data_IF_171161499462
#
_entry.id   IF_171161499462
#
_cell.length_a   1.000
_cell.length_b   1.000
_cell.length_c   1.000
_cell.angle_alpha   90.00
_cell.angle_beta   90.00
_cell.angle_gamma   90.00
#
_symmetry.space_group_name_H-M   'P 1'
#
loop_
_entity.id
_entity.type
_entity.pdbx_description
1 polymer ?
#
# COMPACT_ATOMS: atom_id res chain seq x y z
N UNK A 1 10.51 -19.78 5.99
CA UNK A 1 11.95 -19.02 5.39
C UNK A 1 11.30 -18.78 3.91
N UNK A 2 11.77 -17.88 3.45
CA UNK A 2 11.76 -18.01 1.39
C UNK A 2 12.79 -18.27 1.05
N UNK A 3 12.92 -19.01 0.19
CA UNK A 3 13.81 -19.95 -0.02
C UNK A 3 14.87 -20.14 -0.83
N UNK A 4 14.57 -18.35 -2.06
CA UNK A 4 15.17 -17.79 -2.40
C UNK A 4 14.48 -16.11 -2.28
N UNK A 5 15.79 -15.30 -2.45
CA UNK A 5 16.19 -13.96 -2.35
C UNK A 5 15.90 -13.74 -3.94
N UNK A 6 15.03 -12.61 -4.44
CA UNK A 6 15.11 -12.31 -5.75
C UNK A 6 16.41 -11.11 -5.56
N UNK A 7 17.30 -11.12 -7.07
CA UNK A 7 18.56 -10.23 -7.39
C UNK A 7 17.81 -8.54 -7.85
N UNK A 8 17.96 -8.14 -7.36
CA UNK A 8 17.49 -6.69 -8.22
C UNK A 8 18.68 -6.43 -9.16
N UNK A 9 18.34 -6.36 -9.87
CA UNK A 9 19.47 -5.97 -11.08
C UNK A 9 19.48 -4.50 -11.97
N UNK A 10 18.40 -3.55 -11.55
CA UNK A 10 18.76 -2.40 -11.38
C UNK A 10 17.29 -1.73 -10.52
N UNK A 11 17.76 -0.18 -10.78
CA UNK A 11 17.00 0.71 -10.05
C UNK A 11 17.52 2.00 -11.32
N UNK A 12 16.30 2.59 -11.17
CA UNK A 12 16.69 3.62 -12.22
C UNK A 12 15.53 4.96 -11.71
N UNK A 13 16.13 6.30 -10.94
CA UNK A 13 14.80 7.25 -10.17
C UNK A 13 14.94 8.51 -11.21
N UNK A 14 13.46 8.72 -11.53
CA UNK A 14 13.21 9.52 -12.03
C UNK A 14 11.73 10.52 -11.25
N UNK A 15 11.65 12.14 -11.70
CA UNK A 15 11.11 12.68 -10.66
C UNK A 15 9.54 12.58 -10.03
N UNK A 16 9.23 11.70 -11.06
CA UNK A 16 7.83 11.04 -10.62
C UNK A 16 7.67 9.45 -10.20
N UNK A 17 8.60 8.88 -10.97
CA UNK A 17 8.54 7.37 -10.82
C UNK A 17 9.84 6.61 -10.56
N UNK A 18 10.29 5.68 -9.72
CA UNK A 18 11.35 4.85 -9.48
C UNK A 18 10.88 3.74 -9.97
N UNK A 19 11.68 2.74 -10.80
CA UNK A 19 11.89 1.45 -11.43
C UNK A 19 13.06 0.75 -11.00
N UNK A 20 12.18 -0.21 -10.51
CA UNK A 20 13.65 -1.48 -9.73
C UNK A 20 13.00 -3.02 -10.85
N UNK A 21 13.94 -3.67 -10.94
CA UNK A 21 14.27 -4.50 -11.70
C UNK A 21 14.60 -5.69 -10.97
N UNK A 22 14.11 -6.96 -11.36
CA UNK A 22 14.26 -8.01 -10.13
C UNK A 22 13.93 -9.09 -11.10
N UNK A 23 15.47 -10.20 -11.09
CA UNK A 23 15.51 -11.65 -11.37
C UNK A 23 15.02 -12.35 -9.99
N UNK A 24 13.70 -13.02 -9.80
CA UNK A 24 13.39 -14.13 -9.44
C UNK A 24 13.06 -15.33 -10.28
N UNK A 25 13.86 -15.60 -10.06
CA UNK A 25 13.99 -17.60 -10.23
C UNK A 25 14.11 -17.70 -12.12
N UNK A 26 12.68 -18.12 -12.90
CA UNK A 26 12.42 -18.36 -14.10
C UNK A 26 11.32 -17.08 -14.50
N UNK A 27 11.56 -15.88 -13.41
CA UNK A 27 10.11 -15.02 -13.77
C UNK A 27 11.41 -13.33 -13.23
N UNK A 28 11.44 -12.50 -14.24
CA UNK A 28 11.01 -11.22 -14.20
C UNK A 28 10.48 -10.28 -13.80
N UNK A 29 10.70 -9.46 -12.59
CA UNK A 29 9.70 -8.57 -11.94
C UNK A 29 10.33 -7.25 -12.44
N UNK A 30 9.48 -6.29 -12.99
CA UNK A 30 9.97 -4.68 -13.00
C UNK A 30 8.69 -4.62 -11.88
N UNK A 31 9.08 -3.33 -11.43
CA UNK A 31 8.30 -2.60 -9.97
C UNK A 31 8.46 -1.23 -10.68
N UNK A 32 7.68 -0.27 -10.85
CA UNK A 32 7.28 1.09 -10.80
C UNK A 32 6.40 1.69 -9.72
N UNK A 33 7.28 2.97 -8.95
CA UNK A 33 6.66 3.26 -8.39
C UNK A 33 5.91 4.76 -8.52
N UNK A 34 5.01 5.12 -8.87
CA UNK A 34 4.10 6.81 -9.22
C UNK A 34 3.92 7.28 -8.61
N UNK A 35 4.30 8.68 -7.95
CA UNK A 35 3.88 9.80 -7.13
C UNK A 35 3.36 11.30 -8.76
N UNK A 36 1.93 10.68 -8.83
CA UNK A 36 1.88 11.76 -9.84
C UNK A 36 1.62 13.23 -9.25
N UNK A 37 2.61 13.76 -10.17
CA UNK A 37 2.75 15.62 -9.53
C UNK A 37 2.81 16.24 -10.61
N UNK A 38 1.79 16.82 -10.71
CA UNK A 38 0.84 17.67 -11.78
C UNK A 38 0.77 19.31 -11.60
N UNK A 39 1.80 20.03 -11.62
CA UNK A 39 1.96 21.55 -10.89
C UNK A 39 1.07 22.25 -11.69
N UNK A 40 0.60 21.94 -12.70
CA UNK A 40 -0.60 22.83 -13.27
C UNK A 40 -2.66 22.38 -12.50
N UNK A 41 -2.25 21.56 -11.96
CA UNK A 41 -3.65 20.47 -11.64
C UNK A 41 -3.30 20.14 -10.50
N UNK A 42 -4.05 21.03 -9.32
CA UNK A 42 -3.74 20.95 -8.10
C UNK A 42 -4.46 20.06 -7.27
N UNK A 43 -5.65 19.82 -7.93
CA UNK A 43 -6.58 18.36 -7.78
C UNK A 43 -5.54 17.03 -7.50
N UNK A 44 -5.20 17.11 -9.17
CA UNK A 44 -4.32 16.05 -9.32
C UNK A 44 -3.14 15.43 -8.27
N UNK A 45 -2.74 16.93 -8.51
CA UNK A 45 -1.11 17.02 -7.36
C UNK A 45 -1.74 16.81 -5.71
N UNK A 46 -2.93 17.36 -5.35
CA UNK A 46 -3.16 17.04 -3.61
C UNK A 46 -3.89 15.71 -3.83
N UNK A 47 -4.19 14.88 -4.89
CA UNK A 47 -4.61 13.15 -5.03
C UNK A 47 -3.81 12.61 -3.62
N UNK A 48 -4.54 12.02 -2.74
CA UNK A 48 -3.74 11.45 -2.30
C UNK A 48 -3.60 9.65 -2.10
N UNK A 49 -3.21 9.54 -3.30
CA UNK A 49 -3.01 7.85 -4.36
C UNK A 49 -1.89 8.19 -4.95
N UNK A 50 -1.31 7.17 -4.48
CA UNK A 50 -0.02 6.66 -5.38
C UNK A 50 -0.18 5.04 -6.16
N UNK A 51 0.70 4.69 -7.26
CA UNK A 51 0.99 3.85 -8.13
C UNK A 51 1.61 2.73 -7.75
N UNK A 52 1.85 1.77 -7.51
CA UNK A 52 2.50 0.06 -7.34
C UNK A 52 2.66 -0.68 -8.84
N UNK A 53 2.72 -0.06 -10.09
CA UNK A 53 2.58 -1.05 -11.09
C UNK A 53 3.60 -2.31 -11.20
N UNK A 54 3.57 -3.21 -11.70
CA UNK A 54 4.44 -4.68 -12.11
C UNK A 54 3.88 -4.95 -12.90
N UNK A 55 5.42 -5.71 -13.18
CA UNK A 55 5.25 -5.98 -15.09
C UNK A 55 6.04 -7.25 -14.46
N UNK A 56 5.79 -8.80 -15.05
CA UNK A 56 5.63 -9.84 -14.64
C UNK A 56 6.35 -10.36 -16.38
N UNK A 57 7.54 -10.77 -16.64
CA UNK A 57 7.95 -12.01 -17.30
C UNK A 57 8.60 -12.93 -17.38
N UNK A 58 8.04 -14.58 -17.87
CA UNK A 58 9.35 -15.49 -18.08
C UNK A 58 10.57 -15.45 -18.62
N UNK A 59 11.66 -15.75 -17.74
CA UNK A 59 13.09 -15.57 -18.70
C UNK A 59 13.71 -16.80 -19.27
N UNK A 60 12.69 -17.76 -19.17
CA UNK A 60 13.25 -18.92 -19.97
C UNK A 60 11.61 -19.30 -20.90
N UNK A 61 10.80 -18.69 -21.00
CA UNK A 61 10.11 -18.68 -22.52
C UNK A 61 8.46 -19.66 -22.00
N UNK A 62 8.89 -19.81 -20.50
CA UNK A 62 7.58 -21.43 -19.93
C UNK A 62 6.71 -20.45 -19.31
N UNK A 63 5.42 -20.85 -19.35
CA UNK A 63 4.33 -20.25 -18.29
C UNK A 63 4.80 -20.45 -16.82
N UNK A 64 4.45 -19.87 -16.01
CA UNK A 64 4.59 -20.37 -14.43
C UNK A 64 3.22 -19.93 -14.34
N UNK A 65 2.87 -20.50 -12.83
CA UNK A 65 2.15 -20.19 -11.85
C UNK A 65 2.69 -18.87 -10.50
N UNK A 66 2.16 -17.71 -11.03
CA UNK A 66 2.51 -16.41 -10.43
C UNK A 66 1.80 -16.29 -9.51
N UNK A 67 2.21 -15.70 -8.31
CA UNK A 67 1.57 -14.62 -7.21
C UNK A 67 2.43 -13.79 -6.57
N UNK A 68 1.93 -12.22 -6.64
CA UNK A 68 2.66 -11.39 -6.34
C UNK A 68 2.04 -10.82 -4.63
N UNK A 69 2.79 -10.88 -3.66
CA UNK A 69 2.62 -10.83 -2.47
C UNK A 69 3.21 -9.68 -2.10
N UNK A 70 2.31 -8.62 -1.45
CA UNK A 70 3.00 -7.43 -0.95
C UNK A 70 2.24 -6.94 0.60
N UNK A 71 3.09 -6.77 1.44
CA UNK A 71 2.80 -6.58 2.99
C UNK A 71 3.55 -5.14 3.07
N UNK A 72 2.11 -4.49 3.83
CA UNK A 72 2.50 -3.22 4.15
C UNK A 72 2.56 -3.37 5.98
N UNK A 73 2.93 -2.35 6.78
CA UNK A 73 2.99 -2.19 8.44
C UNK A 73 2.39 -1.20 8.63
N UNK A 74 1.55 -1.31 9.99
CA UNK A 74 0.99 0.01 10.82
C UNK A 74 1.90 1.05 10.74
N UNK A 75 3.86 1.19 10.63
CA UNK A 75 4.37 1.98 10.93
C UNK A 75 4.47 3.14 9.72
N UNK A 76 3.62 3.00 8.74
CA UNK A 76 2.89 4.07 7.75
C UNK A 76 1.87 5.08 8.34
N UNK A 77 1.23 4.54 9.71
CA UNK A 77 0.56 4.89 9.87
C UNK A 77 0.35 5.79 11.80
N UNK A 78 1.59 5.21 12.32
CA UNK A 78 2.08 5.19 13.76
C UNK A 78 3.20 6.00 13.82
N UNK A 79 3.10 6.99 14.69
CA UNK A 79 4.70 7.80 15.14
C UNK A 79 5.83 6.75 15.67
N UNK A 80 5.00 5.47 16.90
CA UNK A 80 5.91 5.31 17.55
C UNK A 80 5.98 3.53 17.36
N UNK A 81 6.93 2.60 17.53
CA UNK A 81 6.72 1.30 16.93
C UNK A 81 5.88 0.79 18.57
N UNK A 82 5.92 1.37 19.40
CA UNK A 82 4.73 0.80 20.40
C UNK A 82 3.23 1.60 20.66
N UNK A 83 3.23 1.92 19.51
CA UNK A 83 1.44 2.72 19.26
C UNK A 83 1.14 1.48 18.75
N UNK A 84 -0.63 1.30 19.42
CA UNK A 84 -1.58 0.43 19.22
C UNK A 84 -1.83 1.44 17.79
N UNK A 85 -2.37 0.03 16.82
CA UNK A 85 -2.81 0.56 15.73
C UNK A 85 -4.15 -0.50 15.90
N UNK A 86 -4.85 0.04 14.64
CA UNK A 86 -6.12 -0.94 14.25
C UNK A 86 -5.90 -1.46 12.91
N UNK A 87 -6.55 -2.72 12.51
CA UNK A 87 -6.42 -2.79 10.63
C UNK A 87 -7.50 -3.56 10.24
N UNK A 88 -8.36 -3.23 8.96
CA UNK A 88 -9.65 -3.97 8.40
C UNK A 88 -9.49 -3.88 7.34
N UNK A 89 -9.99 -5.00 6.23
CA UNK A 89 -10.02 -5.08 4.98
C UNK A 89 -11.48 -4.25 4.47
N UNK A 90 -11.78 -4.29 3.81
CA UNK A 90 -13.06 -4.10 3.13
C UNK A 90 -13.16 -4.21 1.07
N UNK A 91 -14.07 -4.13 0.85
CA UNK A 91 -14.51 -3.92 -0.66
C UNK A 91 -15.65 -2.49 -1.06
N UNK A 92 -15.08 -2.24 -1.81
CA UNK A 92 -16.03 -0.73 -2.52
C UNK A 92 -15.72 -0.70 -3.71
N UNK A 93 -16.86 -0.97 -4.62
CA UNK A 93 -16.75 -0.96 -6.28
C UNK A 93 -15.90 -2.11 -6.70
N UNK A 94 -14.78 -2.28 -7.87
CA UNK A 94 -14.22 -2.92 -8.30
C UNK A 94 -12.70 -3.29 -7.35
N UNK A 95 -12.14 -2.34 -5.92
CA UNK A 95 -11.44 -2.48 -5.10
C UNK A 95 -11.79 -3.15 -3.89
N UNK A 96 -10.74 -3.99 -3.77
CA UNK A 96 -10.30 -4.63 -2.37
C UNK A 96 -9.49 -4.03 -1.70
N UNK A 97 -10.08 -3.30 -0.67
CA UNK A 97 -9.09 -2.58 0.33
C UNK A 97 -8.67 -3.18 1.67
N UNK A 98 -7.25 -2.68 2.13
CA UNK A 98 -6.90 -2.80 3.65
C UNK A 98 -6.36 -1.32 4.34
N UNK A 99 -6.81 -0.97 5.23
CA UNK A 99 -6.45 0.12 5.62
C UNK A 99 -5.83 -0.28 7.44
N UNK A 100 -4.94 0.74 8.01
CA UNK A 100 -4.88 0.65 9.10
C UNK A 100 -4.39 2.66 9.77
N UNK A 101 -4.80 1.99 10.72
CA UNK A 101 -4.12 3.62 11.53
C UNK A 101 -3.98 3.58 13.00
N UNK A 102 -3.71 4.57 13.76
CA UNK A 102 -3.48 4.22 15.26
C UNK A 102 -4.57 4.08 15.75
N UNK A 103 -4.77 3.72 16.73
CA UNK A 103 -6.03 3.11 17.69
C UNK A 103 -6.37 4.37 17.85
N UNK A 104 -5.71 5.45 18.74
CA UNK A 104 -6.40 6.28 19.63
C UNK A 104 -6.58 7.65 18.51
N UNK A 105 -6.14 7.95 17.09
CA UNK A 105 -6.43 9.25 16.11
C UNK A 105 -6.58 10.29 16.97
N UNK A 106 -4.83 10.61 17.27
CA UNK A 106 -5.00 11.79 18.03
C UNK A 106 -4.52 13.28 17.18
N UNK A 107 -5.89 13.66 16.37
CA UNK A 107 -5.73 14.42 15.49
C UNK A 107 -4.86 15.79 15.54
N UNK A 108 -3.68 16.04 15.34
CA UNK A 108 -2.96 17.29 15.29
C UNK A 108 -2.93 17.71 17.10
N UNK A 109 -2.75 16.88 17.74
CA UNK A 109 -2.30 16.97 18.58
C UNK A 109 -0.81 17.02 19.28
N UNK A 110 0.14 16.67 19.09
CA UNK A 110 1.09 16.31 18.79
C UNK A 110 2.11 17.52 18.17
N UNK A 111 3.06 18.42 19.27
CA UNK A 111 3.61 19.49 18.98
C UNK A 111 5.54 19.03 19.07
N UNK A 112 5.91 19.81 18.51
CA UNK A 112 7.42 19.85 18.51
C UNK A 112 8.14 19.20 17.00
N UNK A 113 9.65 19.14 16.79
CA UNK A 113 10.22 19.36 15.70
C UNK A 113 10.63 18.11 15.27
N UNK A 114 10.26 16.57 15.48
CA UNK A 114 10.24 15.48 15.38
C UNK A 114 9.18 14.70 15.66
N UNK A 115 8.16 14.84 14.83
CA UNK A 115 6.71 14.83 14.91
C UNK A 115 6.32 13.96 13.90
N UNK A 116 5.65 12.99 13.70
CA UNK A 116 5.07 11.79 12.64
C UNK A 116 3.61 12.04 12.89
N UNK A 117 3.28 12.04 11.76
CA UNK A 117 1.30 11.54 11.18
C UNK A 117 1.00 10.78 12.58
N UNK A 118 0.22 10.39 13.04
CA UNK A 118 -0.48 9.13 13.89
C UNK A 118 -1.51 9.44 14.17
N UNK A 119 -2.23 9.65 13.16
CA UNK A 119 -3.65 10.24 12.94
C UNK A 119 -3.69 9.93 11.52
N UNK A 120 -4.84 9.60 10.61
CA UNK A 120 -5.62 9.47 9.84
C UNK A 120 -5.45 7.34 9.58
N UNK A 121 -5.22 7.55 7.99
CA UNK A 121 -5.37 5.86 7.79
C UNK A 121 -4.50 5.97 6.53
N UNK A 122 -3.38 4.66 6.84
CA UNK A 122 -2.55 3.99 5.62
C UNK A 122 -3.95 3.10 4.63
N UNK A 123 -4.02 3.39 3.19
CA UNK A 123 -4.62 2.47 2.66
C UNK A 123 -3.63 1.61 1.45
N UNK A 124 -3.68 0.55 1.35
CA UNK A 124 -3.45 -0.44 0.04
C UNK A 124 -5.01 -0.89 -0.52
N UNK A 125 -4.92 -0.88 -1.56
CA UNK A 125 -6.03 -1.54 -2.74
C UNK A 125 -5.46 -2.20 -3.98
N UNK A 126 -6.11 -2.82 -4.73
CA UNK A 126 -6.05 -3.56 -5.46
C UNK A 126 -7.30 -4.13 -6.52
N UNK A 127 -7.33 -4.41 -7.33
CA UNK A 127 -8.72 -4.60 -8.06
C UNK A 127 -9.16 -6.02 -7.05
N UNK A 128 -10.23 -5.80 -6.59
CA UNK A 128 -10.98 -7.60 -5.89
C UNK A 128 -10.46 -8.29 -6.80
N UNK A 129 -10.88 -8.72 -8.01
CA UNK A 129 -11.04 -10.07 -8.89
C UNK A 129 -9.13 -10.73 -8.73
N UNK A 130 -9.60 -11.91 -8.69
CA UNK A 130 -8.05 -12.00 -8.18
C UNK A 130 -7.20 -11.89 -7.36
N UNK A 131 -7.59 -10.52 -6.27
CA UNK A 131 -7.28 -10.02 -5.13
C UNK A 131 -7.53 -11.42 -3.79
N UNK A 132 -6.45 -11.46 -2.93
CA UNK A 132 -6.96 -11.90 -1.36
C UNK A 132 -6.04 -11.16 -0.56
N UNK A 133 -6.79 -10.94 0.73
CA UNK A 133 -6.21 -10.34 1.72
C UNK A 133 -6.23 -10.95 3.14
N UNK A 134 -5.23 -10.91 4.11
CA UNK A 134 -5.25 -11.11 5.51
C UNK A 134 -4.25 -9.72 5.95
N UNK A 135 -4.77 -9.91 7.52
CA UNK A 135 -4.45 -9.05 8.50
C UNK A 135 -4.32 -9.76 9.90
N UNK A 136 -2.60 -9.56 10.14
CA UNK A 136 -2.13 -10.16 11.57
C UNK A 136 -0.55 -10.29 11.56
N UNK A 137 -0.25 -11.18 12.38
CA UNK A 137 1.21 -11.23 12.44
C UNK A 137 2.02 -11.09 11.23
N UNK A 138 3.07 -10.28 10.97
CA UNK A 138 3.74 -10.58 9.19
C UNK A 138 4.60 -11.85 9.21
N UNK A 139 5.43 -12.37 10.59
CA UNK A 139 5.64 -13.72 10.15
C UNK A 139 5.08 -14.99 9.92
N UNK A 140 3.80 -14.95 10.04
CA UNK A 140 2.81 -15.92 10.24
C UNK A 140 2.22 -15.75 8.75
N UNK A 141 1.94 -14.38 8.45
CA UNK A 141 1.51 -14.57 7.42
C UNK A 141 2.34 -14.97 5.94
N UNK A 142 3.70 -14.35 6.23
CA UNK A 142 4.64 -14.62 4.81
C UNK A 142 4.55 -16.15 4.98
N UNK A 143 4.67 -17.10 6.18
CA UNK A 143 5.29 -18.03 6.10
C UNK A 143 4.00 -18.82 5.51
N UNK A 144 2.92 -18.81 5.67
CA UNK A 144 1.54 -19.26 5.50
C UNK A 144 1.55 -19.16 4.24
N UNK A 145 1.25 -17.85 3.29
CA UNK A 145 1.28 -17.74 2.23
C UNK A 145 2.29 -18.70 1.16
N UNK A 146 3.84 -18.92 1.76
CA UNK A 146 4.87 -20.07 0.63
C UNK A 146 4.21 -20.97 1.48
N UNK A 147 2.85 -21.45 2.23
CA UNK A 147 2.14 -23.16 2.00
C UNK A 147 0.96 -22.81 1.64
N UNK A 148 0.80 -21.77 0.59
CA UNK A 148 -0.60 -21.69 0.22
C UNK A 148 -1.66 -21.41 0.94
N UNK A 149 -1.71 -20.76 2.11
CA UNK A 149 -2.55 -19.94 3.07
C UNK A 149 -2.41 -18.77 3.58
N UNK A 150 -3.29 -17.86 3.29
CA UNK A 150 -3.51 -16.53 4.02
C UNK A 150 -4.05 -16.55 4.98
N UNK A 151 -3.75 -16.44 5.60
CA UNK A 151 -4.13 -15.99 6.92
C UNK A 151 -2.82 -16.14 8.20
N UNK A 152 -3.52 -15.58 9.12
CA UNK A 152 -2.57 -15.42 10.72
C UNK A 152 -3.06 -14.91 11.79
N UNK A 153 -2.83 -15.43 13.03
CA UNK A 153 -3.12 -14.82 13.90
C UNK A 153 -3.25 -13.52 14.10
N UNK A 154 -4.02 -12.68 14.50
CA UNK A 154 -4.18 -11.18 14.80
C UNK A 154 -3.15 -10.62 16.24
N UNK A 155 -2.38 -10.00 16.18
CA UNK A 155 -1.40 -9.59 17.20
C UNK A 155 -2.05 -8.17 17.69
N UNK A 156 -1.45 -7.84 19.30
CA UNK A 156 -2.34 -7.20 20.13
C UNK A 156 -1.93 -5.83 19.78
N UNK A 157 -2.52 -5.21 18.21
CA UNK A 157 -2.54 -3.77 18.12
C UNK A 157 -1.22 -3.76 17.06
N UNK A 158 -0.69 -4.28 16.35
CA UNK A 158 0.63 -4.07 15.10
C UNK A 158 0.46 -5.10 13.99
N UNK A 159 -0.84 -5.46 13.39
CA UNK A 159 -1.41 -6.48 12.27
C UNK A 159 -0.83 -5.91 11.29
N UNK A 160 0.25 -6.20 10.74
CA UNK A 160 0.58 -6.17 9.40
C UNK A 160 -0.43 -6.18 8.10
N UNK A 161 -0.64 -5.35 7.03
CA UNK A 161 -1.40 -5.86 5.99
C UNK A 161 -1.20 -6.59 4.96
N UNK A 162 -1.34 -7.61 4.47
CA UNK A 162 -1.17 -8.59 3.33
C UNK A 162 -2.12 -8.61 2.23
N UNK A 163 -1.65 -8.26 1.27
CA UNK A 163 -2.37 -8.29 -0.14
C UNK A 163 -1.69 -9.07 -1.85
N UNK A 164 -2.25 -10.32 -1.53
CA UNK A 164 -1.70 -10.90 -3.02
C UNK A 164 -3.17 -11.23 -4.01
N UNK A 165 -1.73 -10.69 -5.57
CA UNK A 165 -2.53 -10.82 -6.43
C UNK A 165 -1.85 -12.12 -7.14
N UNK A 166 -3.46 -12.73 -8.04
CA UNK A 166 -2.89 -14.37 -8.35
C UNK A 166 -3.03 -13.82 -10.03
N UNK A 167 -1.96 -13.75 -10.24
CA UNK A 167 -1.07 -13.98 -11.91
C UNK A 167 -1.80 -15.13 -12.67
N UNK A 168 -1.86 -16.09 -12.31
CA UNK A 168 -2.71 -17.37 -13.03
C UNK A 168 -0.87 -17.69 -13.44
N UNK A 169 -1.29 -18.70 -14.54
CA UNK A 169 -0.15 -19.84 -15.11
C UNK A 169 0.02 -18.64 -16.71
N UNK A 170 1.21 -18.07 -16.30
CA UNK A 170 1.61 -17.01 -17.20
C UNK A 170 2.82 -16.83 -17.72
N UNK A 171 3.03 -16.42 -18.71
CA UNK A 171 4.36 -15.92 -19.86
C UNK A 171 4.37 -14.63 -19.31
N UNK A 172 3.37 -13.99 -19.53
CA UNK A 172 3.71 -12.14 -19.32
C UNK A 172 2.29 -11.89 -18.55
N UNK A 173 2.23 -10.92 -17.37
CA UNK A 173 1.35 -10.41 -16.54
C UNK A 173 1.57 -8.65 -16.37
N UNK A 174 1.23 -7.71 -16.32
CA UNK A 174 1.09 -6.49 -15.41
C UNK A 174 -0.08 -5.97 -14.29
N UNK A 175 -0.26 -4.81 -13.94
CA UNK A 175 -0.98 -4.51 -13.15
C UNK A 175 -0.59 -3.53 -12.41
N UNK A 176 -1.26 -3.12 -11.46
CA UNK A 176 -0.63 -2.45 -10.23
C UNK A 176 -1.61 -2.18 -8.84
N UNK A 177 -1.03 -1.96 -7.93
CA UNK A 177 -1.80 -1.63 -6.92
C UNK A 177 -1.34 0.04 -6.24
N UNK A 178 -2.56 0.46 -5.40
CA UNK A 178 -2.73 1.65 -5.20
C UNK A 178 -1.87 1.85 -3.38
N UNK A 179 -1.76 2.69 -3.45
CA UNK A 179 -1.63 3.38 -1.76
C UNK A 179 -1.95 4.32 -1.76
N UNK A 180 -2.26 4.98 -0.32
CA UNK A 180 -3.06 6.37 0.10
C UNK A 180 -2.99 6.46 0.90
N UNK A 181 -3.20 7.47 1.69
CA UNK A 181 -2.88 8.15 3.07
C UNK A 181 -4.13 9.18 3.14
N UNK A 182 -5.13 9.29 4.16
CA UNK A 182 -5.77 9.89 4.36
C UNK A 182 -5.45 10.51 6.13
N UNK A 183 -5.17 11.71 5.97
CA UNK A 183 -4.52 12.93 7.37
C UNK A 183 -5.79 13.50 7.78
N UNK A 184 -7.04 13.22 7.43
CA UNK A 184 -8.30 13.78 7.86
C UNK A 184 -8.15 15.49 7.83
N UNK A 185 -7.40 15.55 8.50
CA UNK A 185 -6.82 16.89 8.51
C UNK A 185 -5.32 17.32 8.96
N UNK A 186 -4.98 18.65 7.62
CA UNK A 186 -3.22 18.40 7.45
C UNK A 186 -2.91 19.21 8.30
N UNK A 187 -3.28 20.31 8.68
CA UNK A 187 -2.74 21.67 9.55
C UNK A 187 -4.05 22.37 10.40
N UNK A 188 -3.07 22.73 11.19
CA UNK A 188 -4.16 23.97 12.20
C UNK A 188 -3.65 25.11 12.02
N UNK A 189 -4.92 26.30 11.64
CA UNK A 189 -4.19 27.39 11.84
C UNK A 189 -5.20 28.48 12.07
N UNK A 190 -4.55 29.11 13.30
CA UNK A 190 -5.49 30.13 14.16
C UNK A 190 -6.86 29.23 14.79
N UNK A 191 -6.20 28.30 15.33
CA UNK A 191 -7.15 27.25 16.13
C UNK A 191 -8.62 26.20 14.96
N UNK A 192 -8.22 26.59 13.77
CA UNK A 192 -9.19 25.94 12.95
C UNK A 192 -8.27 24.65 12.11
N UNK A 193 -8.85 23.63 12.13
CA UNK A 193 -8.22 22.79 11.27
C UNK A 193 -8.76 22.96 10.21
N UNK A 194 -7.80 22.48 9.11
CA UNK A 194 -7.97 22.27 8.05
C UNK A 194 -7.87 20.98 6.82
N UNK A 195 -8.59 20.82 6.49
CA UNK A 195 -8.73 19.85 5.21
C UNK A 195 -7.41 19.62 4.42
N UNK A 196 -7.03 18.72 4.32
CA UNK A 196 -6.10 18.55 2.57
C UNK A 196 -6.92 19.43 1.61
N UNK A 197 -5.88 19.83 0.62
CA UNK A 197 -6.53 20.42 -0.67
C UNK A 197 -8.10 19.37 -1.16
N UNK A 198 -7.12 18.30 -1.55
CA UNK A 198 -8.31 17.12 -2.32
C UNK A 198 -9.50 16.95 -1.45
N UNK A 199 -9.51 17.34 -0.60
CA UNK A 199 -10.92 17.22 -0.20
C UNK A 199 -11.07 18.22 0.98
N UNK A 200 -10.98 19.85 0.54
CA UNK A 200 -11.24 21.16 0.94
C UNK A 200 -12.53 21.62 1.30
N UNK A 201 -13.21 21.05 0.39
CA UNK A 201 -15.32 21.20 0.88
C UNK A 201 -15.72 20.08 1.61
N UNK A 202 -15.02 19.01 2.22
CA UNK A 202 -15.19 18.30 3.07
C UNK A 202 -16.62 17.05 2.36
N UNK A 203 -16.60 16.94 1.34
CA UNK A 203 -17.52 16.01 0.61
C UNK A 203 -17.10 15.05 0.15
N UNK A 204 -15.78 14.45 -0.07
CA UNK A 204 -14.89 13.41 -0.57
C UNK A 204 -14.74 12.12 0.66
N UNK A 205 -13.97 11.35 0.04
CA UNK A 205 -13.59 10.41 0.95
C UNK A 205 -12.26 9.75 0.19
N UNK A 206 -10.97 9.52 0.92
CA UNK A 206 -9.85 8.76 0.03
C UNK A 206 -10.37 7.36 -0.54
N UNK A 207 -11.48 6.95 0.00
CA UNK A 207 -12.29 5.69 -1.36
C UNK A 207 -12.72 6.22 -2.57
N UNK A 208 -13.37 7.27 -2.56
CA UNK A 208 -13.39 8.08 -4.26
C UNK A 208 -12.14 8.29 -4.64
N UNK A 209 -11.56 8.67 -4.05
CA UNK A 209 -10.22 9.42 -4.63
C UNK A 209 -9.59 8.04 -5.08
N UNK A 210 -9.41 6.87 -4.50
CA UNK A 210 -9.02 5.64 -5.35
C UNK A 210 -9.74 4.74 -6.43
N UNK A 211 -11.16 5.48 -6.62
CA UNK A 211 -12.03 5.29 -7.86
C UNK A 211 -11.78 6.20 -9.01
N UNK A 212 -11.31 6.98 -8.93
CA UNK A 212 -10.67 8.24 -10.01
C UNK A 212 -9.77 7.48 -10.94
#
# INVERSE_FOLDING_TARGET
SFHQTAQQTSVDVQPMQTYYTFTCGPVDLKLTFTAPMFMDNLDLLSRPVNYISYEVASNDGKKHQVELYFEASPQWAIDQPHQESVADSFTDGDLLFLRTGSRNQEILKKKGDDVRIDWGHFYLAAEKENSTSAIGDGRELRKNFVANKLEAPTTNGYDKLALVRSLGETQKADGHLLIGYDDIYSIQYFGDNLRPYWNREGNETIVSQFQK
#
